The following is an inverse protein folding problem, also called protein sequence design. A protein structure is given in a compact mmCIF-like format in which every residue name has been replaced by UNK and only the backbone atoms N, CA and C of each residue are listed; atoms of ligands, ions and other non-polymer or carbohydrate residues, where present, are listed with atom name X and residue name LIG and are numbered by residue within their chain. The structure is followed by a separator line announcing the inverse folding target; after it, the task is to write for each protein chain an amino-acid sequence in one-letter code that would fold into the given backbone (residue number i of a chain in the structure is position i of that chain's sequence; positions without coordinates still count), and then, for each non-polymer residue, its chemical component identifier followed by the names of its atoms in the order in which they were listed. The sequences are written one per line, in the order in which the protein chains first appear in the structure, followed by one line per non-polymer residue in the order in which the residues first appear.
data_IF_146287171757
#
_entry.id   IF_146287171757
#
_cell.length_a   1.000
_cell.length_b   1.000
_cell.length_c   1.000
_cell.angle_alpha   90.00
_cell.angle_beta   90.00
_cell.angle_gamma   90.00
#
_symmetry.space_group_name_H-M   'P 1'
#
loop_
_entity.id
_entity.type
_entity.pdbx_description
1 polymer ?
#
# COMPACT_ATOMS: atom_id res chain seq x y z
N UNK A 1 46.38 -22.19 35.55
CA UNK A 1 47.09 -22.20 34.41
C UNK A 1 45.92 -21.80 33.18
N UNK A 2 46.91 -20.77 32.32
CA UNK A 2 46.15 -20.24 31.05
C UNK A 2 44.81 -19.58 31.08
N UNK A 3 44.83 -18.13 30.18
CA UNK A 3 45.22 -17.60 28.87
C UNK A 3 44.11 -17.89 28.03
N UNK A 4 43.23 -17.14 27.40
CA UNK A 4 43.51 -15.47 26.66
C UNK A 4 42.28 -15.59 25.91
N UNK A 5 41.96 -13.75 25.64
CA UNK A 5 41.38 -13.66 24.67
C UNK A 5 40.38 -14.12 23.80
N UNK A 6 39.01 -13.51 22.88
CA UNK A 6 39.56 -11.88 22.65
C UNK A 6 38.25 -11.18 21.97
N UNK A 7 37.84 -10.14 21.87
CA UNK A 7 37.13 -9.23 21.29
C UNK A 7 35.78 -9.00 20.31
N UNK A 8 35.03 -8.36 21.29
CA UNK A 8 33.64 -7.60 20.17
C UNK A 8 33.82 -6.05 20.61
N UNK A 9 34.46 -4.71 20.43
CA UNK A 9 34.44 -3.74 20.46
C UNK A 9 35.02 -3.27 19.32
N UNK A 10 34.38 -2.40 18.35
CA UNK A 10 33.55 -1.66 18.34
C UNK A 10 33.01 -0.92 16.69
N UNK A 11 32.10 -0.30 16.21
CA UNK A 11 32.00 -0.07 15.68
C UNK A 11 30.83 0.89 15.42
N UNK A 12 31.58 2.36 15.71
CA UNK A 12 30.65 3.31 15.74
C UNK A 12 29.44 3.88 14.93
N UNK A 13 28.46 4.29 15.64
CA UNK A 13 27.01 4.67 15.26
C UNK A 13 27.74 6.28 14.66
N UNK A 14 28.03 6.84 13.22
CA UNK A 14 28.81 8.23 12.46
C UNK A 14 27.34 8.58 12.63
N UNK A 15 26.85 9.62 14.05
CA UNK A 15 25.65 10.89 13.27
C UNK A 15 26.45 11.61 12.96
N UNK A 16 26.08 12.02 11.62
CA UNK A 16 26.10 13.43 10.78
C UNK A 16 25.41 14.26 11.06
N UNK A 17 25.35 15.10 11.79
CA UNK A 17 24.96 16.33 12.06
C UNK A 17 25.60 17.48 11.40
N UNK A 18 24.59 17.60 10.37
CA UNK A 18 24.97 18.30 8.84
C UNK A 18 23.77 19.73 9.22
N UNK A 19 24.80 20.90 9.92
CA UNK A 19 24.55 22.36 9.92
C UNK A 19 25.25 23.08 8.87
N UNK A 20 24.52 23.57 7.81
CA UNK A 20 24.66 24.51 7.27
C UNK A 20 23.71 25.62 6.47
N UNK A 21 24.39 26.80 6.89
CA UNK A 21 23.62 28.38 7.21
C UNK A 21 23.47 28.47 6.05
N UNK A 22 21.88 28.51 5.46
CA UNK A 22 21.25 29.91 4.21
C UNK A 22 22.25 30.73 3.64
N UNK A 23 22.88 30.99 2.75
CA UNK A 23 23.52 31.89 2.03
C UNK A 23 22.11 32.37 0.92
N UNK A 24 21.60 33.57 1.07
CA UNK A 24 20.65 33.88 -0.48
C UNK A 24 21.54 34.08 -1.52
N UNK A 25 21.28 33.57 -2.48
CA UNK A 25 21.94 33.38 -4.22
C UNK A 25 20.82 33.49 -4.58
N UNK A 26 20.65 35.05 -5.32
CA UNK A 26 20.01 35.57 -6.63
C UNK A 26 19.58 34.44 -7.42
N UNK A 27 18.28 34.53 -7.66
CA UNK A 27 17.76 33.47 -8.81
C UNK A 27 16.94 34.77 -10.02
N UNK A 28 17.57 35.75 -11.15
CA UNK A 28 16.79 35.83 -11.88
C UNK A 28 16.56 34.81 -13.46
N UNK A 29 15.59 34.62 -14.03
CA UNK A 29 15.00 34.73 -15.14
C UNK A 29 14.92 33.15 -15.55
N UNK A 30 14.07 32.85 -15.90
CA UNK A 30 14.08 31.22 -17.05
C UNK A 30 12.58 30.53 -16.35
N UNK A 31 11.22 30.96 -17.28
CA UNK A 31 10.39 29.99 -17.73
C UNK A 31 10.53 28.93 -18.29
N UNK A 32 11.15 27.56 -18.00
CA UNK A 32 10.77 26.65 -18.45
C UNK A 32 10.26 26.01 -16.85
N UNK A 33 8.46 25.44 -17.61
CA UNK A 33 7.69 24.82 -16.19
C UNK A 33 8.65 23.08 -16.69
N UNK A 34 9.75 22.86 -16.21
CA UNK A 34 10.19 21.29 -16.26
C UNK A 34 8.26 20.92 -15.42
N UNK A 35 8.00 19.63 -16.04
CA UNK A 35 7.49 18.94 -15.51
C UNK A 35 7.88 18.40 -14.07
N UNK A 36 7.18 18.84 -12.90
CA UNK A 36 7.22 18.44 -11.55
C UNK A 36 7.54 17.08 -11.36
N UNK A 37 9.12 16.68 -10.56
CA UNK A 37 9.35 15.34 -10.54
C UNK A 37 8.37 14.55 -10.06
N UNK A 38 8.29 13.25 -10.28
CA UNK A 38 7.39 12.43 -9.73
C UNK A 38 7.49 12.31 -8.25
N UNK A 39 6.22 12.50 -7.39
CA UNK A 39 6.88 12.31 -6.22
C UNK A 39 7.20 10.98 -5.34
N UNK A 40 8.73 11.24 -4.74
CA UNK A 40 9.22 10.29 -4.14
C UNK A 40 8.31 8.99 -3.47
N UNK A 41 9.24 7.92 -3.92
CA UNK A 41 8.63 6.55 -3.94
C UNK A 41 8.03 6.80 -2.02
N UNK A 42 6.98 6.35 -1.75
CA UNK A 42 6.20 6.21 -0.39
C UNK A 42 6.88 5.02 0.19
N UNK A 43 7.93 5.19 1.14
CA UNK A 43 8.70 4.23 1.96
C UNK A 43 7.19 3.28 2.53
N UNK A 44 6.36 2.73 1.52
CA UNK A 44 5.08 1.95 2.18
C UNK A 44 5.48 1.06 3.24
N UNK A 45 4.44 1.03 4.00
CA UNK A 45 4.53 -0.16 5.06
C UNK A 45 5.26 -0.23 6.28
N UNK A 46 5.57 1.13 7.20
CA UNK A 46 5.21 1.82 8.08
C UNK A 46 4.83 2.36 8.64
N UNK A 47 4.04 1.56 10.39
CA UNK A 47 3.23 2.46 10.89
C UNK A 47 4.04 2.89 12.26
N UNK A 48 3.63 4.08 12.25
CA UNK A 48 3.94 4.44 13.95
C UNK A 48 3.05 4.29 14.81
N UNK A 49 3.37 3.37 15.82
CA UNK A 49 2.46 2.95 16.76
C UNK A 49 3.23 3.86 17.96
N UNK A 50 2.05 4.10 18.69
CA UNK A 50 2.49 4.74 20.47
C UNK A 50 1.91 3.93 21.25
N UNK A 51 2.60 3.57 22.76
CA UNK A 51 2.19 3.12 23.79
C UNK A 51 2.41 3.91 24.77
N UNK A 52 1.86 3.92 25.63
CA UNK A 52 1.52 4.78 26.99
C UNK A 52 1.14 3.87 27.98
N UNK A 53 1.81 4.11 28.81
CA UNK A 53 1.27 3.55 30.29
C UNK A 53 1.61 4.19 31.85
N UNK A 54 0.23 4.41 31.94
CA UNK A 54 0.24 5.06 33.48
C UNK A 54 1.27 3.93 34.70
N UNK A 55 2.35 4.93 35.25
CA UNK A 55 2.76 3.93 36.89
C UNK A 55 2.61 5.15 37.61
N UNK A 56 2.39 4.63 39.02
CA UNK A 56 1.85 5.11 39.96
C UNK A 56 2.51 6.87 40.35
N UNK A 57 3.71 7.08 39.81
CA UNK A 57 4.04 9.07 39.64
C UNK A 57 4.44 9.25 38.85
N UNK A 58 4.71 8.40 37.47
CA UNK A 58 5.31 8.46 36.18
C UNK A 58 4.38 7.97 35.01
N UNK A 59 4.64 8.21 34.31
CA UNK A 59 4.11 8.01 32.80
C UNK A 59 5.39 7.19 31.76
N UNK A 60 5.29 5.97 31.00
CA UNK A 60 5.86 5.71 30.23
C UNK A 60 5.29 5.61 29.10
N UNK A 61 6.22 6.39 27.78
CA UNK A 61 5.18 6.40 26.65
C UNK A 61 6.63 6.13 25.93
N UNK A 62 5.97 5.72 24.98
CA UNK A 62 6.90 5.02 23.47
C UNK A 62 6.79 5.22 22.34
N UNK A 63 7.22 5.03 20.51
CA UNK A 63 6.92 5.44 20.12
C UNK A 63 7.72 4.51 19.23
N UNK A 64 7.07 3.86 18.32
CA UNK A 64 8.27 2.80 17.53
C UNK A 64 7.20 2.65 16.03
N UNK A 65 8.43 2.31 15.31
CA UNK A 65 8.18 2.21 13.47
C UNK A 65 7.60 0.74 13.59
N UNK A 66 6.95 -0.20 13.08
CA UNK A 66 6.14 -1.41 12.72
C UNK A 66 6.28 -1.47 11.32
N UNK A 67 7.12 -2.18 10.70
CA UNK A 67 7.15 -3.01 9.37
C UNK A 67 6.07 -3.82 8.85
N UNK A 68 4.84 -3.61 7.82
CA UNK A 68 4.07 -4.37 7.93
C UNK A 68 4.82 -5.41 6.96
N UNK A 69 5.51 -6.28 7.41
CA UNK A 69 5.37 -7.78 6.79
C UNK A 69 4.21 -8.64 6.59
N UNK A 70 4.03 -9.50 6.57
CA UNK A 70 3.16 -10.93 6.25
C UNK A 70 2.45 -11.18 7.26
N UNK A 71 1.03 -11.10 7.32
CA UNK A 71 -0.41 -10.95 8.40
C UNK A 71 0.10 -11.99 9.16
N UNK A 72 0.38 -12.97 8.99
CA UNK A 72 0.73 -14.67 10.19
C UNK A 72 1.69 -14.36 10.48
N UNK A 73 2.80 -13.88 10.18
CA UNK A 73 3.85 -13.39 11.41
C UNK A 73 3.84 -12.25 12.15
N UNK A 74 3.39 -11.09 11.08
CA UNK A 74 2.60 -9.89 12.25
C UNK A 74 1.57 -10.39 13.22
N UNK A 75 0.75 -11.51 13.36
CA UNK A 75 0.05 -11.47 14.04
C UNK A 75 0.81 -12.01 15.53
N UNK A 76 1.92 -13.04 15.73
CA UNK A 76 2.55 -13.40 16.49
C UNK A 76 3.50 -12.52 17.43
N UNK A 77 3.90 -11.49 16.31
CA UNK A 77 4.98 -10.48 16.83
C UNK A 77 4.44 -9.35 17.91
N UNK A 78 2.97 -9.08 18.36
CA UNK A 78 2.63 -8.18 19.48
C UNK A 78 3.04 -8.50 20.93
N UNK A 79 2.84 -9.82 21.29
CA UNK A 79 3.18 -10.08 22.88
C UNK A 79 4.10 -10.39 22.42
N UNK A 80 5.17 -10.76 21.84
CA UNK A 80 6.96 -11.01 21.71
C UNK A 80 7.39 -9.48 21.97
N UNK A 81 6.43 -8.67 21.08
CA UNK A 81 7.30 -7.34 21.24
C UNK A 81 6.70 -6.53 22.77
N UNK A 82 5.80 -7.13 22.98
CA UNK A 82 5.09 -6.58 24.53
C UNK A 82 6.21 -6.73 25.75
N UNK A 83 6.49 -8.12 25.55
CA UNK A 83 6.87 -8.63 26.80
C UNK A 83 8.90 -8.54 26.61
N UNK A 84 9.15 -8.19 25.71
CA UNK A 84 10.37 -7.69 25.34
C UNK A 84 10.68 -6.05 26.11
N UNK A 85 9.73 -5.03 25.83
CA UNK A 85 9.16 -3.69 26.37
C UNK A 85 9.21 -4.18 27.32
N UNK A 86 8.67 -4.48 28.55
CA UNK A 86 8.29 -4.37 29.65
C UNK A 86 9.75 -5.02 30.39
N UNK A 87 10.47 -6.01 29.51
CA UNK A 87 11.66 -6.48 29.95
C UNK A 87 12.93 -5.17 29.51
N UNK A 88 12.90 -4.95 29.02
CA UNK A 88 13.86 -3.66 28.77
C UNK A 88 13.53 -2.53 29.64
N UNK A 89 11.95 -1.67 29.42
CA UNK A 89 11.87 -0.84 30.35
C UNK A 89 11.74 -1.20 31.89
N UNK A 90 12.02 -2.37 32.34
CA UNK A 90 11.77 -2.60 33.96
C UNK A 90 10.42 -2.77 34.16
N UNK A 91 9.23 -2.92 33.31
CA UNK A 91 7.72 -2.37 33.31
C UNK A 91 7.25 -4.20 33.96
N UNK A 92 6.49 -3.97 35.06
CA UNK A 92 5.96 -5.34 35.55
C UNK A 92 4.92 -5.83 34.53
N UNK A 93 5.37 -7.21 34.68
CA UNK A 93 4.44 -8.31 33.52
C UNK A 93 3.03 -7.86 33.83
N UNK A 94 2.38 -7.56 34.34
CA UNK A 94 0.84 -6.99 34.40
C UNK A 94 0.90 -6.29 33.12
N UNK A 95 1.40 -5.20 32.80
CA UNK A 95 1.19 -4.53 31.65
C UNK A 95 1.36 -5.04 30.19
N UNK A 96 2.22 -6.24 30.34
CA UNK A 96 2.46 -6.99 28.70
C UNK A 96 0.96 -6.92 27.84
N UNK A 97 0.30 -7.63 28.49
CA UNK A 97 -1.24 -7.26 27.96
C UNK A 97 -2.26 -5.81 27.54
N UNK A 98 -1.43 -4.83 28.51
CA UNK A 98 -2.09 -3.24 27.85
C UNK A 98 -1.43 -3.47 26.56
N UNK A 99 0.30 -3.26 26.67
CA UNK A 99 0.85 -2.69 25.43
C UNK A 99 0.65 -3.39 24.54
N UNK A 100 0.43 -5.10 24.70
CA UNK A 100 0.04 -5.93 23.20
C UNK A 100 -1.54 -5.48 22.78
N UNK A 101 -2.52 -5.24 23.54
CA UNK A 101 -3.87 -4.33 23.55
C UNK A 101 -3.67 -3.13 22.56
N UNK A 102 -2.40 -2.06 22.99
CA UNK A 102 -2.34 -0.81 22.43
C UNK A 102 -1.98 -1.24 20.71
N UNK A 103 -1.08 -2.27 21.15
CA UNK A 103 -0.11 -2.35 19.11
C UNK A 103 -0.75 -2.82 18.83
N UNK A 104 -2.06 -3.95 19.14
CA UNK A 104 -3.31 -4.45 18.39
C UNK A 104 -3.85 -3.35 17.38
N UNK A 105 -4.43 -2.13 18.49
CA UNK A 105 -5.37 -1.48 18.40
C UNK A 105 -4.57 -0.46 17.35
N UNK A 106 -3.34 -0.32 17.44
CA UNK A 106 -2.85 0.93 16.53
C UNK A 106 -2.79 0.07 15.12
N UNK A 107 -2.06 -1.05 15.08
CA UNK A 107 -2.04 -2.14 13.58
C UNK A 107 -3.60 -2.24 12.93
N UNK A 108 -4.73 -1.85 13.74
CA UNK A 108 -5.76 -2.13 13.55
C UNK A 108 -6.10 -0.87 12.67
N UNK A 109 -5.64 0.11 12.83
CA UNK A 109 -6.06 1.14 12.29
C UNK A 109 -5.61 1.42 10.73
N UNK A 110 -4.47 0.67 10.52
CA UNK A 110 -3.49 0.39 9.31
C UNK A 110 -3.82 -0.52 8.82
N UNK A 111 -4.33 -1.40 9.03
CA UNK A 111 -4.84 -2.81 8.52
C UNK A 111 -5.73 -2.62 7.26
N UNK A 112 -5.56 -1.74 6.63
CA UNK A 112 -6.41 -1.19 5.77
C UNK A 112 -6.23 -1.79 4.03
N UNK A 113 -4.99 -2.17 3.84
CA UNK A 113 -4.82 -2.76 2.56
C UNK A 113 -5.41 -4.22 3.09
N UNK A 114 -6.30 -4.77 2.82
CA UNK A 114 -6.72 -6.09 2.82
C UNK A 114 -5.75 -6.69 1.97
N UNK A 115 -4.99 -7.70 2.29
CA UNK A 115 -3.60 -8.60 0.90
C UNK A 115 -4.58 -9.89 0.42
N UNK A 116 -5.36 -9.99 -0.54
CA UNK A 116 -6.66 -11.09 -0.41
C UNK A 116 -5.80 -12.41 -1.12
N UNK A 117 -4.14 -12.28 -1.04
CA UNK A 117 -2.78 -13.24 -0.98
C UNK A 117 -2.63 -13.47 -2.52
N UNK A 118 -1.82 -13.12 -3.14
CA UNK A 118 -1.29 -13.31 -4.74
C UNK A 118 -1.98 -11.92 -5.40
N UNK A 119 -1.74 -12.49 -7.07
CA UNK A 119 -2.42 -11.34 -7.46
C UNK A 119 -3.73 -11.22 -7.52
N UNK A 120 -4.57 -10.33 -7.10
CA UNK A 120 -5.98 -10.12 -6.90
C UNK A 120 -6.58 -9.06 -8.21
N UNK A 121 -5.89 -9.43 -9.86
CA UNK A 121 -6.96 -8.97 -11.03
C UNK A 121 -8.03 -8.72 -10.84
N UNK A 122 -8.65 -7.51 -10.84
CA UNK A 122 -10.04 -7.13 -11.14
C UNK A 122 -10.37 -6.26 -12.60
N UNK A 123 -10.98 -6.75 -13.16
CA UNK A 123 -11.54 -5.34 -14.51
C UNK A 123 -12.06 -4.30 -14.29
N UNK A 124 -11.58 -3.43 -14.55
CA UNK A 124 -12.84 -1.94 -14.49
C UNK A 124 -13.13 -1.77 -15.48
N UNK A 125 -14.41 -0.96 -15.39
CA UNK A 125 -15.01 -0.94 -16.57
C UNK A 125 -15.70 0.90 -16.52
N UNK A 126 -14.77 1.59 -16.99
CA UNK A 126 -14.48 3.12 -16.50
C UNK A 126 -15.35 3.90 -18.07
N UNK A 127 -16.52 4.52 -17.42
CA UNK A 127 -17.38 5.09 -18.33
C UNK A 127 -17.20 6.96 -16.88
N UNK A 128 -16.77 7.59 -17.29
CA UNK A 128 -16.35 9.10 -17.19
C UNK A 128 -17.05 10.05 -17.96
N UNK A 129 -17.93 10.94 -17.54
CA UNK A 129 -18.84 12.14 -18.61
C UNK A 129 -18.07 13.07 -17.90
N UNK A 130 -17.35 14.17 -18.51
CA UNK A 130 -17.16 15.47 -18.15
C UNK A 130 -17.00 16.45 -19.30
N UNK A 131 -18.44 17.55 -19.10
CA UNK A 131 -19.03 18.65 -20.13
C UNK A 131 -19.30 18.09 -21.14
N UNK A 132 -18.84 18.06 -22.16
CA UNK A 132 -19.69 17.24 -23.33
C UNK A 132 -18.75 16.19 -24.30
N UNK A 133 -17.49 15.69 -23.45
CA UNK A 133 -16.39 14.56 -23.47
C UNK A 133 -17.15 13.76 -22.79
N UNK A 134 -17.09 12.02 -23.05
CA UNK A 134 -16.78 10.90 -22.84
C UNK A 134 -15.93 9.99 -22.98
N UNK A 135 -14.85 9.78 -21.75
CA UNK A 135 -13.77 9.10 -21.55
C UNK A 135 -14.81 7.62 -21.14
N UNK A 136 -14.09 6.52 -21.70
CA UNK A 136 -14.76 5.00 -21.93
C UNK A 136 -13.28 3.84 -22.35
N UNK A 137 -12.57 3.08 -21.04
CA UNK A 137 -12.10 2.56 -21.12
C UNK A 137 -12.47 0.98 -20.58
N UNK A 138 -11.67 -0.26 -20.72
CA UNK A 138 -11.80 -1.38 -20.01
C UNK A 138 -10.60 -1.82 -19.80
N UNK A 139 -10.05 -1.42 -18.08
CA UNK A 139 -8.71 -1.65 -17.94
C UNK A 139 -8.32 -3.34 -16.68
N UNK A 140 -7.45 -3.74 -16.91
CA UNK A 140 -7.29 -4.60 -15.83
C UNK A 140 -6.26 -4.17 -14.12
N UNK A 141 -6.71 -4.33 -13.70
CA UNK A 141 -6.27 -3.33 -11.70
C UNK A 141 -5.74 -4.81 -11.16
N UNK A 142 -4.88 -5.05 -10.50
CA UNK A 142 -4.11 -5.55 -9.35
C UNK A 142 -4.53 -4.63 -7.83
N UNK A 143 -5.53 -5.29 -7.35
CA UNK A 143 -5.67 -4.94 -5.84
C UNK A 143 -4.54 -5.04 -4.63
N UNK A 144 -3.95 -5.70 -5.34
CA UNK A 144 -2.49 -6.07 -4.07
C UNK A 144 -1.16 -5.45 -4.69
N UNK A 145 -1.50 -5.02 -5.87
CA UNK A 145 -0.18 -3.94 -6.26
C UNK A 145 0.29 -2.31 -5.84
N UNK A 146 0.63 -2.21 -4.81
CA UNK A 146 0.76 -1.32 -3.69
C UNK A 146 0.98 0.13 -4.52
N UNK A 147 1.96 -0.46 -5.43
CA UNK A 147 2.56 0.77 -6.53
C UNK A 147 1.32 1.27 -7.68
N UNK A 148 0.07 1.01 -7.75
CA UNK A 148 -0.85 1.43 -8.16
C UNK A 148 -1.31 2.55 -8.01
N UNK A 149 -1.23 3.68 -8.71
CA UNK A 149 -2.01 4.59 -8.04
C UNK A 149 -3.14 5.46 -8.84
N UNK A 150 -4.40 4.95 -8.50
CA UNK A 150 -5.45 5.71 -9.20
C UNK A 150 -5.26 7.00 -10.00
N UNK A 151 -4.74 7.88 -9.42
CA UNK A 151 -4.17 9.61 -9.50
C UNK A 151 -2.76 9.82 -10.09
N UNK A 152 -2.04 8.36 -10.99
CA UNK A 152 -0.63 8.60 -11.62
C UNK A 152 -1.14 7.92 -12.72
N UNK A 153 -2.54 7.10 -12.88
CA UNK A 153 -3.22 6.69 -13.90
C UNK A 153 -4.18 7.31 -14.68
N UNK A 154 -4.84 8.34 -13.88
CA UNK A 154 -5.11 9.36 -14.90
C UNK A 154 -4.85 11.10 -15.12
N UNK A 155 -3.50 10.85 -14.59
CA UNK A 155 -2.48 11.43 -15.22
C UNK A 155 -1.86 11.30 -16.34
N UNK A 156 -1.81 9.87 -16.23
CA UNK A 156 -1.11 9.21 -17.29
C UNK A 156 -2.02 8.88 -18.50
N UNK A 157 -3.82 8.89 -18.54
CA UNK A 157 -4.84 9.11 -19.41
C UNK A 157 -5.01 10.28 -20.01
N UNK A 158 -4.77 10.78 -19.00
CA UNK A 158 -5.05 12.78 -19.58
C UNK A 158 -3.72 13.28 -20.42
N UNK A 159 -2.31 12.79 -20.04
CA UNK A 159 -1.57 12.98 -20.96
C UNK A 159 -1.51 12.27 -22.25
N UNK A 160 -1.74 10.93 -22.27
CA UNK A 160 -1.96 10.43 -23.51
C UNK A 160 -3.11 10.52 -24.43
N UNK A 161 -3.96 10.89 -24.06
CA UNK A 161 -5.44 11.23 -25.08
C UNK A 161 -5.36 12.94 -24.82
N UNK A 162 -4.11 13.42 -24.49
CA UNK A 162 -4.40 15.25 -24.70
C UNK A 162 -5.19 15.74 -24.04
N UNK A 163 -6.26 15.48 -22.93
CA UNK A 163 -7.69 15.26 -22.33
C UNK A 163 -7.22 16.86 -21.13
N UNK A 164 -8.19 17.45 -21.18
CA UNK A 164 -8.00 18.67 -20.39
C UNK A 164 -7.95 18.04 -18.88
N UNK A 165 -7.10 19.02 -18.12
CA UNK A 165 -6.79 18.48 -16.97
C UNK A 165 -8.02 18.30 -15.96
N UNK A 166 -9.00 18.93 -16.05
CA UNK A 166 -10.27 18.47 -15.24
C UNK A 166 -11.24 17.19 -15.76
N UNK A 167 -10.40 16.11 -16.44
CA UNK A 167 -10.88 14.98 -16.67
C UNK A 167 -9.77 14.19 -15.37
N UNK A 168 -8.88 14.56 -15.40
CA UNK A 168 -8.40 13.76 -13.92
C UNK A 168 -8.97 13.26 -12.67
N UNK A 169 -9.54 14.47 -12.31
CA UNK A 169 -10.24 14.27 -10.71
C UNK A 169 -11.42 13.27 -11.02
N UNK A 170 -12.21 13.26 -12.08
CA UNK A 170 -13.15 12.21 -11.97
C UNK A 170 -12.67 10.80 -12.61
N UNK A 171 -12.05 10.96 -13.36
CA UNK A 171 -11.37 9.20 -13.39
C UNK A 171 -10.49 9.08 -12.46
N UNK A 172 -10.39 9.70 -11.20
CA UNK A 172 -9.15 8.94 -9.91
C UNK A 172 -10.33 8.44 -9.42
N UNK A 173 -11.51 9.12 -9.18
CA UNK A 173 -12.42 9.37 -8.44
C UNK A 173 -13.15 7.71 -8.93
N UNK A 174 -13.82 7.69 -10.09
CA UNK A 174 -14.36 6.18 -10.61
C UNK A 174 -13.45 4.86 -10.24
N UNK A 175 -12.12 5.26 -10.56
CA UNK A 175 -11.06 3.84 -10.50
C UNK A 175 -11.33 3.75 -8.89
N UNK A 176 -11.28 4.65 -7.94
CA UNK A 176 -11.38 4.55 -6.39
C UNK A 176 -12.13 3.56 -5.94
N UNK A 177 -13.27 4.32 -6.57
CA UNK A 177 -14.78 3.91 -6.19
C UNK A 177 -15.06 2.24 -6.96
N UNK A 178 -14.57 1.80 -7.90
CA UNK A 178 -14.88 0.88 -8.45
C UNK A 178 -13.96 -0.50 -7.81
N UNK A 179 -12.79 0.09 -7.56
CA UNK A 179 -11.68 -0.57 -6.80
C UNK A 179 -12.07 -1.31 -5.19
N UNK A 180 -12.78 0.00 -4.82
CA UNK A 180 -13.27 -0.42 -3.42
C UNK A 180 -14.62 -1.47 -3.63
N UNK A 181 -15.30 -0.80 -4.31
CA UNK A 181 -16.53 -2.01 -4.67
C UNK A 181 -15.95 -3.57 -4.93
N UNK A 182 -15.19 -3.30 -5.75
CA UNK A 182 -14.27 -4.65 -6.16
C UNK A 182 -13.67 -5.48 -4.56
N UNK A 183 -13.11 -4.50 -3.90
CA UNK A 183 -12.29 -4.90 -2.34
C UNK A 183 -13.75 -5.63 -1.87
N UNK A 184 -15.20 -4.49 -1.59
CA UNK A 184 -16.18 -4.98 -0.42
C UNK A 184 -16.50 -5.80 -1.00
N UNK A 185 -16.93 -6.27 -2.75
CA UNK A 185 -17.68 -7.76 -2.98
C UNK A 185 -16.29 -8.67 -2.60
N UNK A 186 -15.06 -9.13 -2.91
CA UNK A 186 -14.50 -10.32 -2.73
C UNK A 186 -14.32 -10.46 -0.96
N UNK A 187 -14.35 -9.73 -0.41
CA UNK A 187 -14.39 -9.61 1.49
C UNK A 187 -15.77 -10.12 1.59
N UNK A 188 -17.03 -9.98 0.74
CA UNK A 188 -18.13 -10.60 1.35
C UNK A 188 -18.46 -11.85 0.77
N UNK A 189 -17.82 -12.52 -0.32
CA UNK A 189 -17.39 -13.58 -0.98
C UNK A 189 -16.43 -14.43 -0.03
N UNK A 190 -15.26 -14.04 0.67
CA UNK A 190 -14.47 -14.31 1.56
C UNK A 190 -15.40 -15.05 3.23
N UNK A 191 -16.08 -13.93 2.87
CA UNK A 191 -16.84 -14.30 4.46
C UNK A 191 -17.96 -15.08 4.97
N UNK A 192 -18.67 -15.26 3.70
CA UNK A 192 -19.26 -15.74 3.28
C UNK A 192 -19.20 -17.34 2.82
N UNK A 193 -17.58 -18.02 3.15
CA UNK A 193 -17.79 -19.16 3.20
C UNK A 193 -18.14 -20.12 1.73
N UNK A 194 -17.88 -19.10 0.74
CA UNK A 194 -18.08 -19.50 -0.58
C UNK A 194 -16.91 -20.33 -1.40
N UNK A 195 -15.53 -19.68 -1.00
CA UNK A 195 -14.82 -20.52 -1.24
C UNK A 195 -14.08 -21.99 -1.46
N UNK A 196 -15.61 -22.98 -0.95
CA UNK A 196 -15.21 -24.55 -0.65
C UNK A 196 -15.73 -25.41 -2.02
N UNK A 197 -16.01 -25.14 -3.08
CA UNK A 197 -16.32 -26.04 -4.33
C UNK A 197 -15.08 -25.72 -5.08
N UNK A 198 -13.87 -25.85 -4.99
CA UNK A 198 -12.80 -26.54 -5.84
C UNK A 198 -11.97 -27.22 -5.74
N UNK A 199 -12.15 -28.44 -7.13
CA UNK A 199 -11.18 -29.59 -6.68
C UNK A 199 -9.44 -28.99 -6.53
N UNK A 200 -8.81 -29.81 -6.02
CA UNK A 200 -7.09 -30.06 -5.81
C UNK A 200 -6.71 -28.99 -5.41
N UNK A 201 -6.22 -29.48 -4.38
CA UNK A 201 -5.16 -29.04 -3.33
C UNK A 201 -3.50 -27.70 -3.90
N UNK A 202 -3.85 -26.63 -3.44
CA UNK A 202 -2.63 -25.94 -3.03
C UNK A 202 -3.10 -25.23 -1.86
N UNK A 203 -1.98 -25.12 -1.06
CA UNK A 203 -1.92 -23.95 -0.10
C UNK A 203 -1.46 -22.59 -0.02
N UNK A 204 -1.61 -22.48 -1.48
CA UNK A 204 -1.34 -20.77 -1.88
C UNK A 204 -2.11 -20.76 -3.32
N UNK A 205 -2.87 -19.92 -3.44
CA UNK A 205 -3.67 -19.45 -4.05
C UNK A 205 -5.31 -19.57 -3.98
N UNK A 206 -5.50 -18.28 -3.39
CA UNK A 206 -6.76 -18.03 -3.69
C UNK A 206 -6.95 -16.77 -4.43
N UNK A 207 -7.09 -17.04 -5.50
CA UNK A 207 -7.84 -16.18 -6.74
C UNK A 207 -8.02 -16.84 -7.79
N UNK A 208 -9.73 -17.56 -8.04
CA UNK A 208 -10.27 -17.89 -9.04
C UNK A 208 -11.70 -16.99 -9.37
N UNK A 209 -11.82 -15.66 -8.43
CA UNK A 209 -13.10 -15.26 -9.36
C UNK A 209 -13.22 -13.88 -9.80
N UNK A 210 -11.79 -13.54 -10.39
CA UNK A 210 -11.97 -12.52 -11.34
C UNK A 210 -11.45 -12.46 -12.45
N UNK A 211 -12.87 -12.26 -13.17
CA UNK A 211 -12.83 -12.40 -15.20
C UNK A 211 -11.89 -13.71 -15.74
N UNK A 212 -12.39 -14.45 -16.63
CA UNK A 212 -12.14 -15.43 -16.82
C UNK A 212 -10.14 -15.68 -17.03
N UNK A 213 -9.53 -16.64 -16.42
CA UNK A 213 -8.47 -16.81 -16.21
C UNK A 213 -7.39 -16.32 -17.44
N UNK A 214 -6.78 -15.39 -17.60
CA UNK A 214 -5.79 -15.14 -18.36
C UNK A 214 -5.01 -15.94 -18.94
N UNK A 215 -5.10 -15.67 -20.23
CA UNK A 215 -4.32 -17.01 -21.02
C UNK A 215 -3.18 -17.19 -19.95
N UNK A 216 -2.89 -18.17 -19.83
CA UNK A 216 -1.68 -18.62 -19.49
C UNK A 216 -0.28 -17.95 -19.39
N UNK A 217 0.34 -17.41 -18.73
CA UNK A 217 1.50 -16.27 -18.31
C UNK A 217 2.58 -16.44 -19.68
N UNK A 218 2.52 -17.37 -20.67
CA UNK A 218 3.63 -17.05 -21.38
C UNK A 218 2.88 -16.35 -22.90
N UNK A 219 1.70 -15.98 -22.21
CA UNK A 219 0.84 -15.33 -23.42
C UNK A 219 0.50 -13.30 -23.17
N UNK A 220 1.40 -12.61 -23.33
CA UNK A 220 1.75 -11.34 -23.44
C UNK A 220 0.58 -9.92 -24.16
N UNK A 221 0.20 -11.43 -25.34
CA UNK A 221 -0.83 -10.32 -26.49
C UNK A 221 -1.95 -11.08 -26.21
N UNK A 222 -2.87 -9.87 -25.83
CA UNK A 222 -4.67 -9.80 -26.10
C UNK A 222 -4.91 -10.01 -27.62
N UNK A 223 -6.00 -10.56 -27.63
CA UNK A 223 -6.27 -11.42 -28.95
C UNK A 223 -6.78 -10.30 -29.68
N UNK A 224 -6.68 -10.34 -31.21
CA UNK A 224 -7.79 -9.30 -32.22
C UNK A 224 -8.94 -8.85 -31.87
N UNK A 225 -10.17 -10.01 -30.94
CA UNK A 225 -10.87 -9.46 -31.19
C UNK A 225 -10.96 -9.10 -29.34
N UNK A 226 -9.99 -9.10 -28.50
CA UNK A 226 -9.81 -8.51 -27.24
C UNK A 226 -9.85 -7.23 -27.71
N UNK A 227 -8.61 -6.66 -28.48
CA UNK A 227 -8.49 -5.40 -28.85
C UNK A 227 -9.60 -4.21 -29.43
N UNK A 228 -10.53 -5.02 -30.04
CA UNK A 228 -11.87 -4.17 -30.11
C UNK A 228 -12.64 -3.97 -28.82
N UNK A 229 -12.39 -4.53 -27.31
CA UNK A 229 -12.98 -4.43 -26.61
C UNK A 229 -12.39 -3.75 -25.47
N UNK A 230 -10.95 -3.49 -25.70
CA UNK A 230 -9.68 -3.52 -24.79
C UNK A 230 -9.37 -2.00 -25.08
N UNK A 231 -9.46 -0.75 -24.65
CA UNK A 231 -8.96 0.54 -24.90
C UNK A 231 -9.52 1.74 -24.74
N UNK A 232 -8.93 2.58 -24.64
CA UNK A 232 -9.55 3.93 -24.76
C UNK A 232 -10.21 4.51 -25.72
N UNK A 233 -11.91 4.62 -25.78
CA UNK A 233 -12.80 5.42 -26.44
C UNK A 233 -13.12 7.12 -26.17
N UNK A 234 -12.75 7.53 -26.64
CA UNK A 234 -13.03 9.39 -26.95
C UNK A 234 -14.40 9.89 -27.43
N UNK A 235 -15.66 9.86 -26.73
CA UNK A 235 -16.78 10.39 -27.33
C UNK A 235 -17.28 11.50 -27.44
N UNK A 236 -17.50 12.41 -28.53
CA UNK A 236 -18.32 13.54 -28.27
C UNK A 236 -19.64 13.59 -28.43
N UNK A 237 -20.58 14.43 -27.32
CA UNK A 237 -21.66 14.73 -26.92
C UNK A 237 -22.39 15.74 -28.32
N UNK A 238 -22.78 15.55 -29.57
CA UNK A 238 -23.29 16.66 -30.40
C UNK A 238 -24.21 17.14 -30.08
#
# INVERSE_FOLDING_TARGET
MAKSNQARSTEKATAVGGSSRRRPGNYGGGANSDPAPPPPPVVEGIIPLYVSVDLADTEFRETFLWKQENREESASLPPLISRQLCREMGLPVSYERLIEAQIRAGLKKFAGKEDFGGEALVTLDLSVEFGNEIYKDKVQWDLNESQNSPEMFAWQVCEDLRLKVDFMEPIAVTVREQIEQHRQRLLKDWSAGLAMTGPSTSPRGMATCLSSPLPDAGRVERTLADREVWGPELWRME
#
